data_IF_701417413996
#
_entry.id   IF_701417413996
#
_cell.length_a   1.000
_cell.length_b   1.000
_cell.length_c   1.000
_cell.angle_alpha   90.00
_cell.angle_beta   90.00
_cell.angle_gamma   90.00
#
_symmetry.space_group_name_H-M   'P 1'
#
loop_
_entity.id
_entity.type
_entity.pdbx_description
1 polymer ?
#
# COMPACT_ATOMS: atom_id res chain seq x y z
N UNK A 1 20.38 25.07 51.42
CA UNK A 1 19.70 24.32 50.17
C UNK A 1 18.58 24.30 50.25
N UNK A 2 17.83 24.97 48.97
CA UNK A 2 16.85 24.98 48.80
C UNK A 2 16.12 25.09 47.07
N UNK A 3 16.35 23.94 46.61
CA UNK A 3 15.29 23.61 45.45
C UNK A 3 15.56 24.01 44.03
N UNK A 4 16.49 23.33 43.31
CA UNK A 4 15.99 23.34 42.55
C UNK A 4 14.29 22.42 41.77
N UNK A 5 13.62 24.02 41.63
CA UNK A 5 12.37 23.17 41.03
C UNK A 5 11.92 23.89 39.98
N UNK A 6 12.34 24.70 39.29
CA UNK A 6 11.62 25.51 38.10
C UNK A 6 12.04 24.79 36.85
N UNK A 7 12.61 23.80 36.19
CA UNK A 7 13.21 23.30 35.18
C UNK A 7 12.85 22.27 34.56
N UNK A 8 11.58 21.76 35.16
CA UNK A 8 10.50 20.26 34.39
C UNK A 8 9.54 20.42 33.57
N UNK A 9 9.01 21.86 33.61
CA UNK A 9 7.83 21.44 32.72
C UNK A 9 7.28 22.07 31.03
N UNK A 10 8.73 22.34 30.86
CA UNK A 10 8.87 22.78 29.45
C UNK A 10 9.09 21.32 28.94
N UNK A 11 10.42 20.54 29.45
CA UNK A 11 10.46 19.09 28.58
C UNK A 11 9.79 18.00 28.33
N UNK A 12 8.27 18.05 29.30
CA UNK A 12 7.33 17.56 29.39
C UNK A 12 6.34 17.45 28.46
N UNK A 13 5.93 18.91 27.83
CA UNK A 13 5.04 19.51 26.68
C UNK A 13 5.96 19.20 25.76
N UNK A 14 7.07 19.39 25.38
CA UNK A 14 7.44 18.99 23.81
C UNK A 14 7.71 17.64 23.77
N UNK A 15 8.10 16.79 24.94
CA UNK A 15 7.60 15.31 25.07
C UNK A 15 6.27 14.54 24.02
N UNK A 16 4.72 15.58 24.66
CA UNK A 16 4.01 15.45 24.48
C UNK A 16 3.47 15.69 22.78
N UNK A 17 4.32 16.74 22.36
CA UNK A 17 4.10 17.17 21.16
C UNK A 17 4.96 16.62 20.07
N UNK A 18 5.69 16.17 20.42
CA UNK A 18 6.65 14.93 19.50
C UNK A 18 5.67 14.07 19.58
N UNK A 19 5.40 13.25 20.31
CA UNK A 19 4.80 12.26 20.69
C UNK A 19 3.10 12.17 19.68
N UNK A 20 2.70 13.42 19.70
CA UNK A 20 1.21 13.86 18.81
C UNK A 20 1.74 14.07 17.27
N UNK A 21 2.95 14.18 17.25
CA UNK A 21 3.63 14.22 15.67
C UNK A 21 4.12 12.94 15.18
N UNK A 22 4.33 12.33 16.12
CA UNK A 22 4.79 10.52 15.40
C UNK A 22 3.42 9.94 15.49
N UNK A 23 2.51 10.20 16.27
CA UNK A 23 1.26 9.97 16.21
C UNK A 23 0.35 9.92 14.57
N UNK A 24 1.76 9.56 13.34
CA UNK A 24 1.04 10.01 11.96
C UNK A 24 -0.01 8.83 11.62
N UNK A 25 -0.99 9.50 11.94
CA UNK A 25 -2.27 8.97 11.26
C UNK A 25 -2.13 7.34 10.23
N UNK A 26 -2.29 6.41 11.17
CA UNK A 26 -2.11 4.72 10.46
C UNK A 26 -3.34 4.95 10.33
N UNK A 27 -3.38 5.39 8.88
CA UNK A 27 -4.80 4.72 7.73
C UNK A 27 -4.67 3.30 8.04
N UNK A 28 -5.43 2.24 8.19
CA UNK A 28 -5.42 1.15 8.29
C UNK A 28 -5.56 0.64 6.93
N UNK A 29 -4.19 0.63 5.39
CA UNK A 29 -4.00 0.14 4.35
C UNK A 29 -3.87 -0.97 4.64
N UNK A 30 -4.80 -2.07 4.06
CA UNK A 30 -4.69 -3.45 4.11
C UNK A 30 -5.00 -3.68 2.46
N UNK A 31 -4.07 -4.96 2.00
CA UNK A 31 -3.59 -5.02 0.78
C UNK A 31 -4.43 -6.87 1.23
N UNK A 32 -4.94 -7.20 0.08
CA UNK A 32 -5.88 -8.26 -0.52
C UNK A 32 -5.27 -8.68 -1.71
N UNK A 33 -4.97 -10.04 -1.46
CA UNK A 33 -4.41 -10.88 -3.12
C UNK A 33 -3.53 -11.80 -3.06
N UNK A 34 -3.03 -12.69 -4.07
CA UNK A 34 -2.51 -13.57 -4.16
C UNK A 34 -1.08 -13.31 -4.22
N UNK A 35 0.21 -13.69 -3.38
CA UNK A 35 1.50 -13.21 -3.74
C UNK A 35 1.97 -14.35 -4.89
N UNK A 36 1.69 -15.54 -4.94
CA UNK A 36 2.25 -16.35 -5.89
C UNK A 36 0.49 -16.53 -7.07
N UNK A 37 1.42 -16.27 -8.32
CA UNK A 37 0.36 -16.59 -9.71
C UNK A 37 1.75 -17.15 -10.54
N UNK A 38 0.46 -18.24 -11.28
CA UNK A 38 0.81 -18.66 -12.36
C UNK A 38 0.94 -18.24 -13.46
N UNK A 39 1.90 -17.96 -14.19
CA UNK A 39 2.17 -17.84 -16.09
C UNK A 39 1.10 -18.01 -16.36
N UNK A 40 0.53 -17.04 -17.15
CA UNK A 40 -0.80 -16.93 -18.09
C UNK A 40 -1.69 -17.14 -17.27
N UNK A 41 -2.03 -17.01 -15.91
CA UNK A 41 -3.02 -17.04 -14.93
C UNK A 41 -3.58 -15.88 -14.21
N UNK A 42 -4.76 -15.38 -14.49
CA UNK A 42 -5.35 -13.99 -14.10
C UNK A 42 -4.97 -13.51 -12.28
N UNK A 43 -4.81 -12.88 -12.33
CA UNK A 43 -4.68 -11.94 -10.79
C UNK A 43 -5.69 -10.66 -10.26
N UNK A 44 -5.41 -10.61 -9.10
CA UNK A 44 -5.86 -9.61 -8.40
C UNK A 44 -5.39 -8.76 -7.51
N UNK A 45 -5.59 -7.57 -6.96
CA UNK A 45 -4.74 -7.31 -5.54
C UNK A 45 -6.21 -5.99 -5.77
N UNK A 46 -6.15 -6.09 -4.19
CA UNK A 46 -6.85 -4.90 -3.82
C UNK A 46 -6.25 -4.43 -2.76
N UNK A 47 -6.65 -3.16 -2.09
CA UNK A 47 -6.50 -2.82 -0.98
C UNK A 47 -7.87 -1.80 -0.85
N UNK A 48 -7.80 -1.51 0.73
CA UNK A 48 -8.35 -0.89 1.49
C UNK A 48 -7.83 0.32 2.40
N UNK A 49 -8.51 1.51 1.88
CA UNK A 49 -7.75 2.93 2.65
C UNK A 49 -9.26 4.14 2.39
N UNK A 50 -8.05 5.07 3.66
CA UNK A 50 -9.35 5.75 3.52
C UNK A 50 -9.27 7.01 2.54
N UNK A 51 -10.43 7.58 2.13
CA UNK A 51 -10.67 8.33 0.95
C UNK A 51 -9.42 9.76 0.43
N UNK A 52 -9.03 10.14 1.78
CA UNK A 52 -8.09 10.87 1.66
C UNK A 52 -6.83 10.50 1.16
N UNK A 53 -6.67 11.46 0.14
CA UNK A 53 -5.40 11.29 -0.96
C UNK A 53 -6.38 10.86 -2.55
N UNK A 54 -5.07 10.84 -3.28
CA UNK A 54 -5.69 10.41 -4.43
C UNK A 54 -5.30 8.77 -4.89
N UNK A 55 -6.13 7.90 -4.72
CA UNK A 55 -5.51 6.23 -5.31
C UNK A 55 -5.03 6.30 -6.02
N UNK A 56 -3.40 5.50 -6.22
CA UNK A 56 -2.85 5.41 -7.15
C UNK A 56 -1.96 4.50 -6.79
N UNK A 57 -2.83 2.91 -8.35
CA UNK A 57 -1.67 2.08 -8.35
C UNK A 57 -0.34 2.41 -8.85
N UNK A 58 0.69 1.91 -8.72
CA UNK A 58 2.27 1.84 -8.89
C UNK A 58 2.97 0.04 -8.46
N UNK A 59 3.95 -0.17 -9.27
CA UNK A 59 4.39 -1.25 -9.66
C UNK A 59 5.95 -0.59 -9.31
N UNK A 60 6.87 -1.36 -8.59
CA UNK A 60 8.10 -0.74 -8.64
C UNK A 60 8.37 0.73 -8.54
N UNK A 61 7.10 1.44 -7.90
CA UNK A 61 6.93 2.85 -8.18
C UNK A 61 7.11 3.94 -9.56
N UNK A 62 6.53 2.61 -10.10
CA UNK A 62 6.18 3.57 -11.65
C UNK A 62 4.69 3.49 -11.42
N UNK A 63 3.64 4.06 -11.89
CA UNK A 63 2.52 4.35 -11.80
C UNK A 63 1.98 3.01 -13.29
N UNK A 64 0.98 2.35 -12.69
CA UNK A 64 0.39 1.51 -13.95
C UNK A 64 -0.05 1.03 -14.94
N UNK A 65 -1.01 2.80 -14.86
CA UNK A 65 -1.35 3.18 -16.28
C UNK A 65 0.15 3.74 -17.33
N UNK A 66 1.04 3.87 -17.05
CA UNK A 66 2.25 4.13 -17.61
C UNK A 66 3.15 3.34 -18.34
N UNK A 67 2.22 1.80 -17.48
CA UNK A 67 3.40 0.25 -17.75
C UNK A 67 2.43 -0.94 -19.06
N UNK A 68 1.36 -0.04 -19.33
CA UNK A 68 0.56 -0.87 -20.17
C UNK A 68 -0.88 -0.84 -20.19
N UNK A 69 -1.50 -0.97 -21.17
CA UNK A 69 -3.21 -1.29 -21.33
C UNK A 69 -3.78 -2.69 -20.51
N UNK A 70 -2.95 -3.70 -20.10
CA UNK A 70 -3.03 -4.90 -19.58
C UNK A 70 -3.40 -5.06 -17.72
N UNK A 71 -3.02 -3.61 -17.28
CA UNK A 71 -3.49 -3.20 -16.17
C UNK A 71 -5.22 -2.55 -15.97
N UNK A 72 -6.22 -3.25 -15.30
CA UNK A 72 -7.39 -3.29 -15.12
C UNK A 72 -7.84 -2.22 -13.91
N UNK A 73 -7.94 -0.98 -13.60
CA UNK A 73 -8.10 -0.57 -11.92
C UNK A 73 -9.57 -0.14 -12.20
N UNK A 74 -9.92 -0.64 -10.71
CA UNK A 74 -11.53 -0.37 -10.46
C UNK A 74 -11.01 0.50 -8.73
N UNK A 75 -12.31 1.21 -8.73
CA UNK A 75 -12.60 2.17 -7.55
C UNK A 75 -13.99 1.91 -7.18
N UNK A 76 -13.94 1.74 -5.75
CA UNK A 76 -15.80 1.64 -5.06
C UNK A 76 -15.03 1.96 -3.98
N UNK A 77 -16.08 3.29 -3.80
CA UNK A 77 -16.37 3.77 -2.45
C UNK A 77 -16.91 3.36 -1.41
N UNK A 78 -16.99 3.03 -0.17
CA UNK A 78 -17.58 1.93 0.68
C UNK A 78 -18.01 3.36 1.34
N UNK A 79 -19.11 2.97 2.37
CA UNK A 79 -19.95 3.32 3.77
C UNK A 79 -18.84 3.90 4.62
N UNK A 80 -18.21 4.87 5.21
CA UNK A 80 -17.65 5.32 5.95
C UNK A 80 -15.90 5.99 5.50
N UNK A 81 -16.23 6.71 4.27
CA UNK A 81 -15.55 7.48 3.84
C UNK A 81 -14.33 6.82 2.96
N UNK A 82 -14.34 5.61 3.36
CA UNK A 82 -13.13 4.49 2.61
C UNK A 82 -13.45 4.29 1.18
N UNK A 83 -12.27 3.78 0.61
CA UNK A 83 -12.35 3.10 -0.55
C UNK A 83 -11.32 1.77 -0.84
N UNK A 84 -12.02 1.13 -1.90
CA UNK A 84 -11.72 0.25 -2.06
C UNK A 84 -11.05 -0.30 -3.83
N UNK A 85 -9.79 0.27 -3.77
CA UNK A 85 -9.25 -0.18 -5.02
C UNK A 85 -8.70 -1.11 -5.67
N UNK A 86 -9.14 -1.44 -6.88
CA UNK A 86 -8.50 -3.17 -7.05
C UNK A 86 -7.46 -2.84 -8.67
N UNK A 87 -6.87 -3.94 -8.59
CA UNK A 87 -5.84 -3.50 -9.61
C UNK A 87 -6.24 -5.41 -10.46
N UNK A 88 -6.26 -5.58 -11.86
CA UNK A 88 -6.91 -6.56 -12.09
C UNK A 88 -5.91 -7.28 -13.49
N UNK A 89 -5.27 -7.91 -13.76
CA UNK A 89 -4.46 -8.67 -14.89
C UNK A 89 -5.07 -9.96 -15.24
N UNK A 90 -5.70 -9.75 -16.50
CA UNK A 90 -5.60 -10.96 -17.31
C UNK A 90 -5.07 -12.21 -17.55
N UNK A 91 -3.90 -11.96 -17.48
CA UNK A 91 -3.03 -12.64 -18.00
C UNK A 91 -1.84 -12.64 -17.21
N UNK A 92 -1.00 -13.08 -16.35
CA UNK A 92 0.56 -13.03 -15.75
C UNK A 92 1.68 -12.85 -16.50
N UNK A 93 2.12 -12.26 -16.87
CA UNK A 93 3.60 -12.81 -17.33
C UNK A 93 4.88 -12.47 -16.21
N UNK A 94 5.99 -12.96 -16.78
CA UNK A 94 7.09 -12.26 -15.86
C UNK A 94 6.98 -10.84 -15.76
N UNK A 95 6.86 -9.78 -16.64
CA UNK A 95 7.04 -8.30 -16.64
C UNK A 95 5.86 -7.65 -15.56
N UNK A 96 5.26 -8.67 -15.08
CA UNK A 96 3.91 -8.50 -13.84
C UNK A 96 4.60 -8.50 -12.67
N UNK A 97 5.79 -9.38 -12.42
CA UNK A 97 6.51 -9.17 -11.41
C UNK A 97 6.76 -8.09 -10.32
N UNK A 98 6.52 -8.23 -8.67
CA UNK A 98 6.94 -7.13 -8.24
C UNK A 98 6.48 -6.38 -6.90
N UNK A 99 6.75 -5.46 -6.46
CA UNK A 99 5.65 -4.79 -5.57
C UNK A 99 4.85 -3.43 -5.71
N UNK A 100 4.16 -3.99 -5.68
CA UNK A 100 2.25 -2.84 -6.02
C UNK A 100 2.05 -2.13 -4.47
N UNK A 101 2.14 -0.91 -5.08
CA UNK A 101 1.13 0.18 -3.83
C UNK A 101 -0.20 0.93 -4.62
N UNK A 102 -0.91 0.65 -3.98
CA UNK A 102 -2.51 1.89 -4.46
C UNK A 102 -2.28 3.19 -3.57
N UNK A 103 -1.66 3.27 -2.53
CA UNK A 103 -1.13 4.55 -2.19
C UNK A 103 0.56 4.64 -2.20
N UNK A 104 1.15 5.45 -3.25
CA UNK A 104 2.66 5.49 -3.05
C UNK A 104 2.95 6.45 -1.87
N UNK A 105 2.21 6.72 -1.34
CA UNK A 105 3.09 7.49 0.16
C UNK A 105 3.35 6.26 1.18
N UNK A 106 2.41 5.44 0.96
CA UNK A 106 2.64 3.85 2.19
C UNK A 106 3.77 3.52 1.91
N UNK A 107 4.11 2.90 3.93
CA UNK A 107 5.45 1.88 3.33
C UNK A 107 5.13 0.62 3.09
N UNK A 108 3.86 0.37 3.03
CA UNK A 108 3.16 -0.62 2.94
C UNK A 108 3.29 -1.45 1.24
N UNK A 109 3.18 -2.57 1.23
CA UNK A 109 3.01 -2.91 -0.66
C UNK A 109 2.61 -4.11 -0.36
N UNK A 110 1.95 -4.74 -1.69
CA UNK A 110 1.74 -5.88 -1.85
C UNK A 110 2.73 -7.19 -3.12
N UNK A 111 3.65 -7.92 -2.69
CA UNK A 111 4.49 -8.67 -3.68
C UNK A 111 3.34 -9.39 -4.46
N UNK A 112 4.23 -9.37 -5.76
CA UNK A 112 3.16 -10.29 -6.99
C UNK A 112 4.86 -11.11 -7.72
N UNK A 113 4.56 -12.28 -7.48
CA UNK A 113 5.56 -13.21 -7.95
C UNK A 113 5.13 -13.84 -8.61
N UNK A 114 5.54 -14.17 -9.97
CA UNK A 114 4.87 -15.36 -11.04
C UNK A 114 5.97 -16.27 -11.17
N UNK A 115 5.10 -17.45 -11.15
CA UNK A 115 6.01 -19.02 -11.10
C UNK A 115 5.45 -19.51 -12.15
N UNK A 116 6.26 -20.50 -13.22
CA UNK A 116 6.04 -21.53 -13.77
C UNK A 116 4.41 -22.08 -13.97
N UNK A 117 3.88 -22.54 -14.89
CA UNK A 117 2.50 -22.72 -15.17
C UNK A 117 2.69 -24.47 -14.56
N UNK A 118 1.95 -24.75 -13.93
CA UNK A 118 1.60 -26.53 -14.27
C UNK A 118 1.60 -27.03 -15.63
N UNK A 119 3.45 -27.84 -16.07
CA UNK A 119 2.87 -28.08 -17.48
C UNK A 119 4.54 -27.75 -18.13
N UNK A 120 5.16 -26.57 -17.57
CA UNK A 120 6.19 -26.12 -18.56
C UNK A 120 7.33 -27.02 -17.38
N UNK A 121 7.97 -28.42 -17.77
CA UNK A 121 9.04 -28.45 -17.09
C UNK A 121 10.36 -28.16 -17.86
N UNK A 122 11.10 -27.07 -17.31
CA UNK A 122 12.32 -26.85 -18.41
C UNK A 122 13.16 -27.58 -18.60
#
# INVERSE_FOLDING_TARGET
MTKRLIWNANLQMFFLIWCVLLSECLSELIYEGRKFVAQGSPFNISCLKSSYGVPKWTRNGLAVDTLGPEYVVKEKKLPNDGVRMELRVEAALWKHRGYYKCDPLSGRSHEIEIVPSRGESM
#
